data_IF_708511833398
#
_entry.id   IF_708511833398
#
_cell.length_a   1.000
_cell.length_b   1.000
_cell.length_c   1.000
_cell.angle_alpha   90.00
_cell.angle_beta   90.00
_cell.angle_gamma   90.00
#
_symmetry.space_group_name_H-M   'P 1'
#
loop_
_entity.id
_entity.type
_entity.pdbx_description
1 polymer ?
#
# COMPACT_ATOMS: atom_id res chain seq x y z
N UNK A 1 -10.85 7.85 -80.66
CA UNK A 1 -10.01 7.50 -79.82
C UNK A 1 -10.00 8.22 -78.31
N UNK A 2 -10.57 7.79 -77.58
CA UNK A 2 -10.49 8.70 -76.30
C UNK A 2 -9.60 8.46 -75.31
N UNK A 3 -8.81 9.02 -75.14
CA UNK A 3 -7.19 8.81 -74.03
C UNK A 3 -7.99 8.93 -72.76
N UNK A 4 -8.13 7.72 -71.91
CA UNK A 4 -8.42 7.80 -70.54
C UNK A 4 -7.00 8.27 -69.57
N UNK A 5 -7.27 8.87 -68.95
CA UNK A 5 -6.14 10.05 -68.15
C UNK A 5 -6.52 9.68 -67.00
N UNK A 6 -5.29 8.57 -66.56
CA UNK A 6 -5.37 7.48 -65.07
C UNK A 6 -4.93 8.87 -63.92
N UNK A 7 -5.95 9.34 -63.20
CA UNK A 7 -4.94 10.46 -62.39
C UNK A 7 -4.97 8.98 -60.82
N UNK A 8 -3.15 9.62 -60.40
CA UNK A 8 -3.18 8.75 -59.35
C UNK A 8 -3.18 9.18 -58.06
N UNK A 9 -4.55 8.78 -57.42
CA UNK A 9 -5.06 9.19 -56.21
C UNK A 9 -4.21 8.55 -54.98
N UNK A 10 -2.98 10.15 -54.74
CA UNK A 10 -1.98 9.49 -54.07
C UNK A 10 -2.82 9.49 -52.45
N UNK A 11 -3.22 8.33 -51.88
CA UNK A 11 -4.17 8.18 -50.58
C UNK A 11 -2.34 8.86 -49.54
N UNK A 12 -2.34 9.91 -49.39
CA UNK A 12 -2.33 10.36 -47.87
C UNK A 12 -2.27 9.84 -46.78
N UNK A 13 -1.49 8.42 -46.36
CA UNK A 13 -2.11 8.11 -44.86
C UNK A 13 -1.61 9.65 -44.17
N UNK A 14 -2.71 10.07 -43.23
CA UNK A 14 -2.41 10.74 -42.19
C UNK A 14 -1.09 10.39 -41.23
N UNK A 15 -0.36 10.74 -41.14
CA UNK A 15 0.99 10.30 -39.83
C UNK A 15 0.20 10.94 -38.85
N UNK A 16 -0.02 10.48 -37.84
CA UNK A 16 -0.62 10.06 -36.36
C UNK A 16 0.11 10.79 -36.40
N UNK A 17 0.41 11.90 -35.59
CA UNK A 17 1.41 12.80 -34.72
C UNK A 17 1.12 12.53 -33.41
N UNK A 18 2.05 11.61 -32.91
CA UNK A 18 2.37 10.75 -31.68
C UNK A 18 2.55 11.78 -30.80
N UNK A 19 1.54 12.75 -30.02
CA UNK A 19 2.29 13.88 -29.00
C UNK A 19 3.14 13.24 -27.85
N UNK A 20 4.07 13.89 -27.07
CA UNK A 20 4.46 13.66 -25.98
C UNK A 20 3.24 12.67 -24.85
N UNK A 21 3.77 11.67 -25.28
CA UNK A 21 2.97 10.29 -24.20
C UNK A 21 3.66 9.35 -23.43
N UNK A 22 3.16 9.47 -22.13
CA UNK A 22 3.44 8.46 -21.05
C UNK A 22 2.90 7.00 -21.58
N UNK A 23 4.00 6.12 -21.60
CA UNK A 23 3.89 4.75 -22.13
C UNK A 23 3.34 4.07 -20.87
N UNK A 24 4.06 4.48 -19.82
CA UNK A 24 3.48 3.88 -18.06
C UNK A 24 4.65 4.93 -17.13
N UNK A 25 3.87 4.56 -15.91
CA UNK A 25 4.41 5.01 -14.54
C UNK A 25 4.66 4.12 -13.96
N UNK A 26 5.94 3.70 -13.08
CA UNK A 26 6.31 2.91 -11.80
C UNK A 26 5.87 3.74 -11.16
N UNK A 27 5.26 3.29 -10.01
CA UNK A 27 5.00 3.73 -8.39
C UNK A 27 4.67 2.06 -7.34
N UNK A 28 5.89 2.05 -6.65
CA UNK A 28 5.24 0.84 -5.74
C UNK A 28 3.86 1.59 -5.51
N UNK A 29 2.78 0.41 -5.45
CA UNK A 29 1.76 1.12 -4.25
C UNK A 29 2.03 0.59 -2.40
N UNK A 30 2.55 0.33 -2.21
CA UNK A 30 2.74 0.04 -1.04
C UNK A 30 4.48 -0.29 -0.23
N UNK A 31 5.14 0.68 0.01
CA UNK A 31 6.46 0.67 0.73
C UNK A 31 6.17 0.63 2.20
N UNK A 32 7.25 -0.49 3.21
CA UNK A 32 7.31 -0.11 4.49
C UNK A 32 8.26 0.92 5.07
N UNK A 33 8.06 1.31 5.35
CA UNK A 33 8.66 3.16 6.49
C UNK A 33 10.09 2.20 6.88
N UNK A 34 10.73 2.54 6.44
CA UNK A 34 12.57 2.41 7.05
C UNK A 34 12.58 1.04 6.74
N UNK A 35 12.20 0.32 6.23
CA UNK A 35 12.51 -1.07 5.54
C UNK A 35 13.50 -1.06 4.59
N UNK A 36 13.34 -0.11 3.29
CA UNK A 36 14.15 0.08 2.29
C UNK A 36 14.88 1.28 1.73
N UNK A 37 16.04 1.05 1.74
CA UNK A 37 17.46 2.11 1.76
C UNK A 37 17.24 2.92 0.66
N UNK A 38 16.26 2.51 -0.43
CA UNK A 38 16.05 3.60 -1.80
C UNK A 38 14.58 2.62 -2.51
N UNK A 39 13.80 3.76 -2.60
CA UNK A 39 12.50 3.00 -3.73
C UNK A 39 12.76 3.83 -5.39
N UNK A 40 12.34 3.29 -6.48
CA UNK A 40 12.66 4.24 -7.92
C UNK A 40 10.95 4.04 -8.27
N UNK A 41 10.68 5.42 -8.73
CA UNK A 41 9.95 5.62 -9.12
C UNK A 41 10.28 5.99 -10.83
N UNK A 42 9.57 5.91 -11.77
CA UNK A 42 10.24 5.84 -13.21
C UNK A 42 8.73 5.94 -14.11
N UNK A 43 8.92 6.99 -14.99
CA UNK A 43 7.95 7.28 -15.92
C UNK A 43 8.90 7.34 -17.77
N UNK A 44 8.04 6.34 -17.46
CA UNK A 44 8.54 6.09 -19.26
C UNK A 44 7.47 6.60 -20.45
N UNK A 45 7.81 7.24 -21.40
CA UNK A 45 7.52 8.14 -22.08
C UNK A 45 8.03 7.93 -23.73
N UNK A 46 7.65 8.69 -24.55
CA UNK A 46 7.79 8.87 -25.70
C UNK A 46 7.96 10.00 -26.21
N UNK A 47 8.45 10.34 -27.18
CA UNK A 47 8.53 11.95 -27.32
C UNK A 47 8.46 12.05 -29.52
N UNK A 48 8.50 12.96 -29.79
CA UNK A 48 8.27 12.82 -31.02
C UNK A 48 9.78 13.69 -31.76
N UNK A 49 10.16 13.10 -32.69
CA UNK A 49 11.62 13.36 -33.33
C UNK A 49 12.32 15.07 -33.27
N UNK A 50 10.99 15.95 -33.32
CA UNK A 50 11.11 17.54 -33.45
C UNK A 50 10.57 18.22 -32.05
N UNK A 51 10.34 17.40 -31.41
CA UNK A 51 9.67 17.74 -29.98
C UNK A 51 11.48 18.54 -29.46
N UNK A 52 10.98 19.65 -28.87
CA UNK A 52 12.18 20.30 -27.95
C UNK A 52 11.33 20.74 -26.87
N UNK A 53 12.56 21.69 -25.62
CA UNK A 53 11.75 21.99 -24.75
C UNK A 53 11.62 20.77 -23.20
N UNK A 54 11.83 19.87 -23.92
CA UNK A 54 11.90 18.25 -22.24
C UNK A 54 11.50 19.12 -21.09
N UNK A 55 10.55 18.62 -20.21
CA UNK A 55 10.94 18.97 -19.01
C UNK A 55 9.72 18.23 -18.28
N UNK A 56 10.27 16.92 -17.46
CA UNK A 56 9.91 15.86 -16.43
C UNK A 56 9.56 16.79 -15.60
N UNK A 57 8.41 16.40 -14.54
CA UNK A 57 7.97 17.06 -13.30
C UNK A 57 7.30 15.52 -12.20
N UNK A 58 8.19 15.57 -11.09
CA UNK A 58 7.16 14.96 -10.17
C UNK A 58 6.42 16.09 -9.30
N UNK A 59 5.65 15.33 -8.95
CA UNK A 59 4.42 16.06 -7.76
C UNK A 59 3.62 14.85 -7.41
N UNK A 60 3.59 15.41 -5.91
CA UNK A 60 2.78 14.54 -4.60
C UNK A 60 1.80 14.88 -4.33
N UNK A 61 0.81 14.61 -3.72
CA UNK A 61 -0.49 15.49 -3.90
C UNK A 61 -0.26 17.34 -4.07
N UNK A 62 -0.33 17.09 -5.72
CA UNK A 62 -0.26 17.98 -6.44
C UNK A 62 1.00 19.09 -6.05
N UNK A 63 1.82 18.92 -4.99
CA UNK A 63 3.02 19.68 -5.05
C UNK A 63 4.26 19.34 -5.91
N UNK A 64 4.95 20.44 -6.55
CA UNK A 64 6.07 19.64 -7.52
C UNK A 64 7.05 19.12 -6.59
N UNK A 65 7.75 18.38 -6.79
CA UNK A 65 8.55 17.72 -5.68
C UNK A 65 10.20 16.89 -6.27
N UNK A 66 9.83 17.07 -8.02
CA UNK A 66 11.18 17.04 -8.57
C UNK A 66 11.03 17.50 -10.04
N UNK A 67 12.14 18.04 -10.12
CA UNK A 67 12.33 18.94 -11.93
C UNK A 67 13.24 18.22 -12.55
N UNK A 68 13.16 17.56 -13.99
CA UNK A 68 14.55 18.07 -15.13
C UNK A 68 14.02 18.47 -16.24
N UNK A 69 14.99 18.92 -16.38
CA UNK A 69 15.17 20.00 -18.15
C UNK A 69 16.54 19.30 -18.68
N UNK A 70 16.68 18.65 -19.22
CA UNK A 70 17.91 17.86 -20.12
C UNK A 70 18.50 19.27 -20.96
N UNK A 71 20.30 19.78 -20.57
CA UNK A 71 20.77 18.55 -20.35
C UNK A 71 21.01 18.76 -19.07
N UNK A 72 20.37 19.66 -17.95
CA UNK A 72 20.86 19.41 -16.65
C UNK A 72 20.94 18.41 -15.61
N UNK A 73 21.15 18.76 -14.72
CA UNK A 73 21.16 17.52 -13.28
C UNK A 73 19.55 18.15 -13.08
N UNK A 74 18.42 17.10 -12.55
CA UNK A 74 17.59 17.52 -11.73
C UNK A 74 17.71 17.73 -10.53
N UNK A 75 16.46 18.81 -10.21
CA UNK A 75 16.04 19.29 -8.70
C UNK A 75 15.31 18.61 -8.16
N UNK A 76 15.94 18.82 -6.85
CA UNK A 76 14.48 18.49 -5.24
C UNK A 76 14.20 19.48 -5.20
N UNK A 77 12.75 19.05 -5.41
CA UNK A 77 11.77 19.95 -4.71
C UNK A 77 10.86 20.38 -3.42
N UNK A 78 10.16 20.91 -2.22
CA UNK A 78 9.35 20.89 -1.45
C UNK A 78 9.82 19.70 -0.69
N UNK A 79 9.17 19.03 0.19
CA UNK A 79 9.46 18.15 1.15
C UNK A 79 10.33 17.03 0.37
N UNK A 80 10.91 16.60 -0.42
CA UNK A 80 12.04 15.98 -0.91
C UNK A 80 13.38 16.78 -0.97
N UNK A 81 13.58 17.45 -0.63
CA UNK A 81 14.95 18.49 -0.70
C UNK A 81 16.04 17.28 0.13
N UNK A 82 16.56 17.18 -0.30
CA UNK A 82 18.19 16.02 0.39
C UNK A 82 17.50 14.64 0.73
N UNK A 83 16.28 13.91 0.10
CA UNK A 83 15.32 13.14 0.47
C UNK A 83 15.66 12.17 -1.35
N UNK A 84 16.67 12.84 -2.18
CA UNK A 84 16.83 11.63 -3.68
C UNK A 84 18.30 11.97 -3.81
N UNK A 85 18.01 10.59 -4.56
CA UNK A 85 19.32 10.36 -5.51
C UNK A 85 19.52 10.80 -6.37
N UNK A 86 19.81 12.07 -6.99
CA UNK A 86 19.98 13.35 -8.01
C UNK A 86 20.69 12.66 -9.50
N UNK A 87 21.50 11.92 -8.48
CA UNK A 87 22.80 11.60 -9.78
C UNK A 87 22.33 9.72 -10.14
N UNK A 88 21.06 9.45 -10.05
CA UNK A 88 20.38 8.16 -10.39
C UNK A 88 20.04 8.40 -12.00
N UNK A 89 20.75 7.65 -13.08
CA UNK A 89 20.68 7.76 -14.06
C UNK A 89 19.55 6.67 -14.35
N UNK A 90 18.18 6.55 -15.38
CA UNK A 90 17.63 5.83 -15.66
C UNK A 90 17.84 5.37 -17.05
N UNK A 91 18.98 5.85 -17.55
CA UNK A 91 18.88 5.30 -19.15
C UNK A 91 20.67 6.07 -19.61
N UNK A 92 21.34 5.57 -20.63
CA UNK A 92 21.89 6.80 -21.25
C UNK A 92 21.93 7.83 -22.38
N UNK A 93 20.52 7.24 -22.87
CA UNK A 93 19.98 8.39 -23.47
C UNK A 93 19.49 9.42 -22.63
N UNK A 94 20.68 10.85 -23.45
CA UNK A 94 20.23 12.18 -23.04
C UNK A 94 19.22 12.57 -22.66
N UNK A 95 17.57 12.13 -23.56
CA UNK A 95 16.29 12.50 -23.10
C UNK A 95 15.58 11.70 -21.88
N UNK A 96 16.32 10.80 -21.98
CA UNK A 96 15.59 9.78 -21.32
C UNK A 96 16.41 9.84 -19.85
N UNK A 97 17.80 10.22 -19.42
CA UNK A 97 18.51 9.84 -18.55
C UNK A 97 18.38 10.46 -16.96
N UNK A 98 17.52 10.99 -16.69
CA UNK A 98 16.76 11.71 -15.71
C UNK A 98 15.14 11.78 -15.32
N UNK A 99 14.77 10.99 -15.99
CA UNK A 99 13.19 10.40 -15.78
C UNK A 99 12.99 10.11 -14.70
N UNK A 100 13.22 9.28 -13.91
CA UNK A 100 13.45 8.61 -12.72
C UNK A 100 13.68 9.11 -11.86
N UNK A 101 12.85 9.18 -10.49
CA UNK A 101 13.16 9.60 -9.11
C UNK A 101 13.26 8.69 -8.12
N UNK A 102 14.76 8.41 -7.77
CA UNK A 102 15.37 7.49 -6.60
C UNK A 102 15.10 8.77 -5.12
N UNK A 103 14.22 7.72 -4.22
CA UNK A 103 13.41 8.23 -2.77
C UNK A 103 14.89 7.35 -2.00
N UNK A 104 15.34 7.90 -1.46
CA UNK A 104 16.30 7.66 -0.05
C UNK A 104 15.40 7.29 0.75
N UNK A 105 15.79 6.22 2.13
CA UNK A 105 14.65 5.97 2.90
C UNK A 105 13.64 6.78 3.00
N UNK A 106 12.46 6.19 2.10
CA UNK A 106 10.80 6.62 2.67
C UNK A 106 10.71 6.30 3.23
N UNK A 107 9.40 7.52 3.97
CA UNK A 107 8.56 7.83 5.35
C UNK A 107 7.19 7.73 5.22
N UNK A 108 6.65 8.52 6.15
CA UNK A 108 5.15 7.99 6.09
C UNK A 108 4.86 9.50 5.23
N UNK A 109 5.59 10.16 5.62
CA UNK A 109 5.10 11.50 5.07
C UNK A 109 5.23 11.87 3.56
N UNK A 110 5.95 10.51 3.18
CA UNK A 110 6.19 10.74 1.44
C UNK A 110 5.13 9.86 0.93
N UNK A 111 3.84 9.51 1.61
CA UNK A 111 2.89 8.71 0.92
C UNK A 111 1.69 9.41 0.50
N UNK A 112 1.02 9.44 -0.59
CA UNK A 112 -0.14 10.42 -1.68
C UNK A 112 -0.11 9.49 -3.11
N UNK A 113 -0.87 10.32 -3.41
CA UNK A 113 -0.05 10.62 -4.85
C UNK A 113 0.45 11.02 -5.65
N UNK A 114 1.34 9.99 -6.72
CA UNK A 114 2.23 10.85 -7.26
C UNK A 114 1.70 10.59 -8.70
N UNK A 115 2.25 12.21 -9.46
CA UNK A 115 2.31 12.27 -10.47
C UNK A 115 3.07 12.47 -11.44
N UNK A 116 3.68 11.80 -12.77
CA UNK A 116 4.23 12.42 -13.78
C UNK A 116 3.60 13.27 -14.45
N UNK A 117 4.65 14.37 -14.97
CA UNK A 117 4.01 14.89 -16.18
C UNK A 117 5.48 15.76 -17.02
N UNK A 118 5.41 14.88 -18.02
CA UNK A 118 6.23 15.28 -19.25
C UNK A 118 5.53 16.31 -20.25
N UNK A 119 6.36 17.32 -20.44
CA UNK A 119 6.08 18.58 -21.25
C UNK A 119 7.04 19.06 -22.55
N UNK A 120 6.69 19.00 -23.00
CA UNK A 120 7.62 19.81 -24.61
C UNK A 120 7.25 21.08 -24.91
N UNK A 121 8.07 22.13 -25.55
CA UNK A 121 6.96 23.07 -26.28
C UNK A 121 5.61 22.98 -26.59
N UNK A 122 5.59 21.92 -27.38
CA UNK A 122 4.16 21.75 -27.89
C UNK A 122 2.92 20.79 -27.50
N UNK A 123 3.52 20.04 -26.68
CA UNK A 123 2.60 18.95 -25.99
C UNK A 123 2.92 18.46 -24.86
N UNK A 124 2.02 18.33 -23.62
CA UNK A 124 2.47 17.42 -22.47
C UNK A 124 1.02 16.03 -22.30
N UNK A 125 1.83 15.83 -21.37
CA UNK A 125 0.86 14.15 -20.62
C UNK A 125 1.22 13.87 -19.06
N UNK A 126 0.89 13.28 -19.09
CA UNK A 126 0.76 13.20 -17.18
C UNK A 126 -0.11 11.40 -16.92
N UNK A 127 0.43 10.93 -15.94
CA UNK A 127 -0.16 9.60 -15.48
C UNK A 127 -0.07 10.15 -13.80
N UNK A 128 -0.83 9.39 -13.07
CA UNK A 128 -0.89 9.55 -11.97
C UNK A 128 -1.01 7.69 -10.82
N UNK A 129 -0.32 7.70 -9.86
CA UNK A 129 -0.83 6.57 -9.01
C UNK A 129 -0.40 6.89 -7.69
N UNK A 130 -1.32 6.26 -6.86
CA UNK A 130 -0.93 6.29 -5.33
C UNK A 130 -0.20 5.19 -4.77
N UNK A 131 0.86 5.55 -3.65
CA UNK A 131 1.65 5.28 -2.99
C UNK A 131 1.13 5.04 -1.70
N UNK A 132 1.33 3.90 -0.67
CA UNK A 132 1.24 3.82 0.59
C UNK A 132 2.50 3.82 1.59
N UNK A 133 2.71 4.36 2.31
CA UNK A 133 3.87 4.41 3.11
C UNK A 133 3.43 3.89 4.38
N UNK A 134 3.73 2.49 4.81
CA UNK A 134 3.06 1.71 6.15
C UNK A 134 4.39 1.53 6.66
N UNK A 135 3.60 1.17 8.11
CA UNK A 135 4.03 1.07 9.56
C UNK A 135 3.60 -0.37 9.95
N UNK A 136 4.34 -1.64 10.01
CA UNK A 136 3.67 -2.68 10.44
C UNK A 136 3.24 -2.60 12.24
N UNK A 137 2.74 -3.47 12.43
CA UNK A 137 2.75 -3.59 13.70
C UNK A 137 3.99 -4.02 15.32
N UNK A 138 3.95 -3.18 15.84
CA UNK A 138 4.52 -3.60 17.25
C UNK A 138 4.30 -4.94 17.97
N UNK A 139 3.14 -5.02 18.10
CA UNK A 139 2.20 -6.49 18.84
C UNK A 139 1.43 -7.03 17.96
N UNK A 140 1.30 -8.13 17.80
CA UNK A 140 0.02 -9.07 17.36
C UNK A 140 -0.65 -9.77 18.12
N UNK A 141 -1.74 -9.98 19.19
CA UNK A 141 -1.85 -11.44 20.01
C UNK A 141 -3.00 -11.99 19.51
N UNK A 142 -2.83 -13.35 20.24
CA UNK A 142 -4.87 -13.78 19.64
C UNK A 142 -4.62 -14.99 21.21
N UNK A 143 -6.28 -14.76 22.07
CA UNK A 143 -5.93 -14.84 23.06
C UNK A 143 -7.28 -15.41 23.49
N UNK A 144 -7.98 -16.61 24.19
CA UNK A 144 -9.16 -16.71 24.84
C UNK A 144 -9.67 -15.69 25.84
N UNK A 145 -10.59 -15.13 25.65
CA UNK A 145 -10.71 -14.07 26.86
C UNK A 145 -12.07 -14.41 27.34
N UNK A 146 -12.75 -15.28 27.30
CA UNK A 146 -14.06 -15.77 28.15
C UNK A 146 -14.77 -16.62 27.50
N UNK A 147 -16.14 -16.70 28.18
CA UNK A 147 -17.12 -17.54 27.81
C UNK A 147 -18.25 -17.00 28.13
N UNK A 148 -19.12 -17.21 27.08
CA UNK A 148 -20.60 -16.59 27.44
C UNK A 148 -21.49 -17.94 27.25
N UNK A 149 -22.82 -17.47 27.70
CA UNK A 149 -23.81 -18.86 27.40
C UNK A 149 -23.81 -19.46 25.70
N UNK A 150 -23.44 -18.28 24.73
CA UNK A 150 -23.42 -18.91 23.56
C UNK A 150 -22.02 -19.41 22.68
N UNK A 151 -20.91 -18.98 23.34
CA UNK A 151 -19.83 -19.70 23.26
C UNK A 151 -18.09 -19.37 23.80
N UNK A 152 -17.15 -19.63 23.40
CA UNK A 152 -16.01 -19.03 23.78
C UNK A 152 -15.31 -17.76 23.01
N UNK A 153 -15.23 -17.02 23.74
CA UNK A 153 -14.75 -15.41 23.12
C UNK A 153 -13.30 -15.73 22.91
N UNK A 154 -12.74 -15.09 21.90
CA UNK A 154 -11.80 -15.04 21.27
C UNK A 154 -11.30 -13.81 20.66
N UNK A 155 -10.04 -12.99 21.64
CA UNK A 155 -9.48 -11.51 21.16
C UNK A 155 -8.34 -11.75 20.42
N UNK A 156 -8.74 -10.78 19.48
CA UNK A 156 -7.04 -9.97 19.04
C UNK A 156 -6.70 -9.13 19.30
N UNK A 157 -5.46 -8.96 19.71
CA UNK A 157 -4.85 -7.66 19.58
C UNK A 157 -4.01 -6.96 18.82
N UNK A 158 -3.61 -5.72 18.26
CA UNK A 158 -2.66 -5.07 17.51
C UNK A 158 -2.28 -3.73 18.11
N UNK A 159 -1.15 -3.21 18.22
CA UNK A 159 -0.53 -1.87 18.81
C UNK A 159 0.28 -1.35 17.68
N UNK A 160 0.01 0.20 17.64
CA UNK A 160 1.37 0.87 16.50
C UNK A 160 1.44 0.81 14.93
N UNK A 161 -0.01 0.51 14.58
CA UNK A 161 -0.23 -0.05 13.03
C UNK A 161 -0.35 1.15 12.23
N UNK A 162 0.28 1.16 11.06
CA UNK A 162 -0.52 2.69 10.21
C UNK A 162 -0.62 1.86 9.09
N UNK A 163 -1.14 2.62 7.91
CA UNK A 163 -2.12 3.39 8.21
C UNK A 163 -3.23 2.28 9.22
N UNK A 164 -4.63 3.00 9.35
CA UNK A 164 -6.00 2.19 10.06
C UNK A 164 -5.69 0.60 9.38
N UNK A 165 -5.19 -0.25 10.28
CA UNK A 165 -5.82 -1.92 10.05
C UNK A 165 -6.62 -2.69 9.76
N UNK A 166 -6.97 -3.70 9.84
CA UNK A 166 -8.02 -4.71 9.98
C UNK A 166 -7.79 -6.09 10.31
N UNK A 167 -8.31 -6.51 11.45
CA UNK A 167 -8.19 -7.97 12.50
C UNK A 167 -9.44 -8.45 12.04
N UNK A 168 -9.82 -9.66 11.45
CA UNK A 168 -10.21 -10.79 10.65
C UNK A 168 -9.86 -12.04 11.74
N UNK A 169 -10.87 -12.47 12.81
CA UNK A 169 -10.62 -14.02 13.07
C UNK A 169 -11.61 -14.65 12.83
N UNK A 170 -10.90 -16.09 12.42
CA UNK A 170 -11.24 -16.89 11.71
C UNK A 170 -10.98 -18.53 11.89
N UNK A 171 -11.44 -19.73 11.71
CA UNK A 171 -11.51 -20.97 12.23
C UNK A 171 -10.80 -21.78 11.15
N UNK A 172 -10.12 -22.80 10.82
CA UNK A 172 -9.93 -23.80 10.13
C UNK A 172 -10.44 -24.95 10.29
N UNK A 173 -11.37 -25.55 9.46
CA UNK A 173 -12.14 -26.53 9.35
C UNK A 173 -11.11 -27.70 9.56
N UNK A 174 -10.24 -27.94 8.59
CA UNK A 174 -9.71 -28.85 7.91
C UNK A 174 -8.34 -28.07 6.95
N UNK A 175 -6.95 -28.58 6.88
CA UNK A 175 -6.64 -28.18 5.39
C UNK A 175 -6.38 -27.58 4.68
N UNK A 176 -7.55 -27.12 4.13
CA UNK A 176 -8.39 -27.37 2.47
C UNK A 176 -8.32 -25.71 2.68
N UNK A 177 -7.28 -24.64 1.94
CA UNK A 177 -6.89 -23.40 1.60
C UNK A 177 -8.31 -22.22 1.45
N UNK A 178 -9.82 -23.49 1.15
CA UNK A 178 -10.95 -22.45 0.71
C UNK A 178 -11.83 -22.66 1.28
N UNK A 179 -12.14 -22.83 2.65
CA UNK A 179 -12.89 -23.20 3.83
C UNK A 179 -12.64 -22.19 5.45
N UNK A 180 -11.73 -20.97 4.78
CA UNK A 180 -11.60 -20.18 5.76
C UNK A 180 -13.24 -19.45 6.14
N UNK A 181 -13.56 -19.97 7.57
CA UNK A 181 -14.96 -19.37 8.12
C UNK A 181 -14.68 -18.17 9.08
N UNK A 182 -14.68 -16.99 8.06
CA UNK A 182 -14.73 -15.64 9.12
C UNK A 182 -15.48 -15.48 9.97
N UNK A 183 -15.50 -15.24 11.40
CA UNK A 183 -16.04 -14.70 12.27
C UNK A 183 -16.59 -13.54 12.57
N UNK A 184 -17.66 -13.27 12.62
CA UNK A 184 -18.30 -11.75 13.35
C UNK A 184 -17.64 -11.65 14.18
N UNK A 185 -17.06 -9.84 14.58
CA UNK A 185 -16.62 -9.52 15.35
C UNK A 185 -18.28 -9.17 16.21
N UNK A 186 -18.42 -9.09 17.96
CA UNK A 186 -18.93 -8.87 18.34
C UNK A 186 -18.79 -7.77 19.26
N UNK A 187 -17.66 -7.75 19.30
CA UNK A 187 -17.08 -6.08 19.94
C UNK A 187 -15.78 -5.53 19.40
N UNK A 188 -15.46 -5.04 19.08
CA UNK A 188 -14.23 -4.03 18.63
C UNK A 188 -14.16 -2.62 19.01
N UNK A 189 -12.56 -2.53 19.31
CA UNK A 189 -12.23 -0.78 19.53
C UNK A 189 -11.04 -0.83 18.72
N UNK A 190 -11.27 0.77 18.12
CA UNK A 190 -9.44 1.46 17.29
C UNK A 190 -9.42 2.60 18.17
N UNK A 191 -8.24 2.73 18.52
CA UNK A 191 -7.55 3.61 19.00
C UNK A 191 -6.91 4.54 17.89
N UNK A 192 -6.54 5.55 18.14
CA UNK A 192 -5.59 6.20 17.45
C UNK A 192 -4.97 6.82 18.30
N UNK A 193 -3.74 6.79 18.24
CA UNK A 193 -2.50 7.11 18.82
C UNK A 193 -2.42 8.89 18.69
N UNK A 194 -1.41 9.36 19.58
CA UNK A 194 -0.62 10.26 19.38
C UNK A 194 0.38 10.66 18.74
N UNK A 195 0.72 9.68 18.29
CA UNK A 195 1.87 8.98 17.21
C UNK A 195 1.05 9.46 15.84
N UNK A 196 0.05 8.49 15.88
CA UNK A 196 -0.71 8.82 14.40
C UNK A 196 -1.16 7.51 14.27
N UNK A 197 -0.32 6.23 14.64
CA UNK A 197 -0.77 5.37 14.28
C UNK A 197 -2.01 4.21 15.08
N UNK A 198 -2.12 3.29 14.86
CA UNK A 198 -3.77 2.60 15.33
C UNK A 198 -3.44 1.38 16.32
N UNK A 199 -4.23 1.26 17.01
CA UNK A 199 -4.36 -0.05 17.75
C UNK A 199 -5.51 -0.24 18.06
N UNK A 200 -5.67 -1.62 17.67
CA UNK A 200 -7.04 -2.28 17.36
C UNK A 200 -7.33 -3.43 18.93
N UNK A 201 -8.44 -3.60 18.93
CA UNK A 201 -9.04 -5.13 19.57
C UNK A 201 -10.26 -5.78 18.62
N UNK A 202 -10.24 -6.73 18.62
CA UNK A 202 -11.59 -7.32 17.90
C UNK A 202 -11.79 -8.81 18.71
N UNK A 203 -12.95 -8.46 19.08
CA UNK A 203 -13.57 -9.91 19.62
C UNK A 203 -14.61 -10.84 19.21
N UNK A 204 -14.44 -11.95 19.07
CA UNK A 204 -15.40 -12.85 18.34
C UNK A 204 -15.93 -14.38 18.97
N UNK A 205 -17.26 -15.01 18.96
CA UNK A 205 -17.38 -15.53 19.81
C UNK A 205 -17.58 -17.04 18.74
N UNK A 206 -16.68 -17.91 19.16
CA UNK A 206 -17.67 -19.43 18.60
C UNK A 206 -18.31 -20.32 19.78
N UNK A 207 -19.47 -20.97 18.92
CA UNK A 207 -20.52 -21.86 19.87
C UNK A 207 -19.34 -22.89 19.82
N UNK A 208 -19.91 -23.43 21.05
CA UNK A 208 -18.76 -24.79 21.78
C UNK A 208 -19.00 -25.86 20.74
N UNK A 209 -20.73 -25.88 20.03
CA UNK A 209 -21.09 -26.55 19.12
C UNK A 209 -20.14 -27.45 18.01
N UNK A 210 -19.15 -26.45 17.68
CA UNK A 210 -18.57 -26.29 16.36
C UNK A 210 -17.35 -26.14 16.57
N UNK A 211 -16.79 -25.81 18.17
CA UNK A 211 -15.46 -25.96 18.73
C UNK A 211 -14.72 -27.67 18.98
N UNK A 212 -13.79 -28.21 18.53
CA UNK A 212 -13.57 -29.12 18.93
C UNK A 212 -12.01 -28.66 19.64
N UNK A 213 -11.21 -29.70 21.06
CA UNK A 213 -10.15 -29.81 21.40
C UNK A 213 -8.97 -29.85 20.25
N UNK A 214 -8.38 -29.00 20.36
CA UNK A 214 -6.79 -28.54 18.98
C UNK A 214 -7.69 -27.95 17.84
N UNK A 215 -9.26 -27.31 17.86
CA UNK A 215 -9.39 -26.12 16.56
C UNK A 215 -8.60 -25.46 16.90
N UNK A 216 -7.90 -25.05 15.38
CA UNK A 216 -6.91 -23.61 15.04
C UNK A 216 -8.08 -22.51 14.56
N UNK A 217 -7.48 -21.50 15.98
CA UNK A 217 -7.90 -19.94 15.86
C UNK A 217 -7.05 -19.40 15.17
N UNK A 218 -7.41 -18.24 14.62
CA UNK A 218 -6.23 -17.35 13.60
C UNK A 218 -7.18 -15.95 13.73
N UNK A 219 -6.15 -15.12 13.52
CA UNK A 219 -6.03 -13.43 13.17
C UNK A 219 -5.67 -13.29 12.03
N UNK A 220 -5.60 -12.59 11.14
CA UNK A 220 -5.08 -12.04 10.40
C UNK A 220 -5.06 -10.38 10.52
N UNK A 221 -4.25 -9.58 10.70
CA UNK A 221 -3.40 -8.32 10.81
C UNK A 221 -3.35 -8.47 9.24
N UNK A 222 -4.24 -6.90 8.66
CA UNK A 222 -3.74 -6.59 7.26
C UNK A 222 -4.20 -4.91 7.05
N UNK A 223 -3.19 -4.57 6.41
CA UNK A 223 -2.95 -3.10 5.92
C UNK A 223 -3.67 -2.72 4.99
N UNK A 224 -5.35 -2.29 4.99
CA UNK A 224 -5.70 -2.19 3.40
C UNK A 224 -4.83 -1.42 2.38
N UNK A 225 -4.77 -1.85 0.84
CA UNK A 225 -4.06 -1.29 0.26
C UNK A 225 -2.86 -1.75 0.01
N UNK A 226 -2.00 -2.55 0.98
CA UNK A 226 -0.75 -3.13 0.99
C UNK A 226 -1.48 -4.67 0.89
N UNK A 227 -0.36 -5.15 0.29
CA UNK A 227 -0.13 -6.40 0.50
C UNK A 227 0.22 -7.02 2.03
N UNK A 228 0.11 -6.44 3.06
CA UNK A 228 1.08 -6.58 4.32
C UNK A 228 -0.11 -7.49 4.66
N UNK A 229 -0.02 -8.61 5.32
CA UNK A 229 -0.51 -9.59 6.41
C UNK A 229 0.54 -10.38 6.90
N UNK A 230 0.12 -10.05 8.46
CA UNK A 230 0.17 -10.95 9.26
C UNK A 230 -0.78 -11.80 9.76
N UNK A 231 -0.15 -12.73 10.55
CA UNK A 231 -0.89 -14.01 11.07
C UNK A 231 -0.47 -14.32 12.27
N UNK A 232 -1.70 -14.64 13.31
CA UNK A 232 -1.01 -15.27 14.29
C UNK A 232 -2.46 -16.54 14.84
N UNK A 233 -1.83 -17.41 15.32
CA UNK A 233 -2.49 -18.62 15.44
C UNK A 233 -2.61 -18.89 17.18
N UNK A 234 -3.65 -19.84 17.22
CA UNK A 234 -3.61 -20.16 18.80
C UNK A 234 -4.59 -21.73 18.57
N UNK A 235 -4.31 -22.93 19.41
CA UNK A 235 -5.02 -24.01 19.19
C UNK A 235 -5.80 -24.05 20.51
N UNK A 236 -7.29 -24.01 20.29
CA UNK A 236 -8.30 -24.08 21.67
C UNK A 236 -7.96 -25.04 22.06
N UNK A 237 -8.29 -25.02 23.70
CA UNK A 237 -8.60 -26.14 24.16
C UNK A 237 -9.47 -25.59 25.61
N UNK A 238 -10.30 -26.51 25.93
CA UNK A 238 -11.59 -26.49 26.59
C UNK A 238 -10.48 -25.60 28.27
N UNK A 239 -10.25 -24.69 29.16
CA UNK A 239 -9.89 -24.17 30.03
C UNK A 239 -10.64 -25.35 31.45
N UNK A 240 -9.65 -25.70 32.17
CA UNK A 240 -10.43 -26.59 33.28
C UNK A 240 -11.66 -25.87 34.07
N UNK A 241 -12.45 -25.75 34.66
CA UNK A 241 -13.56 -25.07 35.50
C UNK A 241 -12.66 -23.88 36.66
N UNK A 242 -11.33 -24.66 37.03
CA UNK A 242 -11.09 -23.72 38.11
C UNK A 242 -10.13 -22.11 37.68
N UNK A 243 -9.94 -22.79 36.30
CA UNK A 243 -9.51 -21.15 35.99
C UNK A 243 -10.02 -20.45 35.27
N UNK A 244 -11.46 -20.36 35.15
CA UNK A 244 -12.51 -19.32 34.53
C UNK A 244 -12.57 -18.89 36.07
N UNK A 245 -12.69 -19.04 37.35
CA UNK A 245 -12.57 -18.70 38.27
C UNK A 245 -11.85 -17.83 39.03
N UNK A 246 -10.60 -17.93 38.19
CA UNK A 246 -9.36 -17.02 38.37
C UNK A 246 -9.12 -16.05 37.37
N UNK A 247 -9.88 -15.48 35.69
CA UNK A 247 -9.91 -14.60 35.04
C UNK A 247 -11.40 -13.92 35.06
N UNK A 248 -12.46 -14.34 36.24
CA UNK A 248 -13.27 -13.66 36.67
C UNK A 248 -13.20 -12.83 38.14
N UNK A 249 -12.19 -12.45 38.39
CA UNK A 249 -11.82 -12.25 40.16
C UNK A 249 -10.93 -10.77 39.40
N UNK A 250 -10.89 -10.04 38.98
CA UNK A 250 -10.49 -8.27 39.34
C UNK A 250 -11.42 -7.49 38.46
N UNK A 251 -12.73 -6.91 39.77
CA UNK A 251 -11.70 -5.48 40.14
C UNK A 251 -12.25 -5.36 41.23
N UNK A 252 -11.46 -4.86 42.71
CA UNK A 252 -11.95 -3.90 43.95
C UNK A 252 -11.88 -4.75 45.13
N UNK A 253 -10.65 -4.08 45.77
CA UNK A 253 -10.52 -3.19 47.14
C UNK A 253 -8.94 -3.38 47.64
N UNK A 254 -8.51 -1.92 47.22
CA UNK A 254 -8.16 -0.77 48.45
C UNK A 254 -7.74 -1.33 49.71
N UNK A 255 -6.91 0.15 49.89
CA UNK A 255 -6.76 0.30 51.15
C UNK A 255 -5.10 -0.18 51.61
N UNK A 256 -3.98 0.16 51.77
CA UNK A 256 -3.79 1.23 52.81
C UNK A 256 -2.56 2.65 52.34
#
# INVERSE_FOLDING_TARGET
MLRTILIPFFFMIPRTFEAAQINYIKVPSAVQNGSEHSILLDCIYSLRPDDSGLVVKWFLNDAVIYQWIPPQKPQALGLMKGKLNLSYEASNDPIMMYRSMNIINPTADMAGEYKCLVSTFTDEDFSSKNMIVFVPESSLELFQSGYDNKGINFTCTTTEVYPEPKLLIFRDVEDKYQDRKYMEAIEWSTSKLPSGRYSLTTTSTVPLDILSPGSLIHCDLRIPGTGYIKRKSMLYYPLSKNDYLTSSIEPSEVVS
#
